data_IF_387392013106
#
_entry.id   IF_387392013106
#
_cell.length_a   1.000
_cell.length_b   1.000
_cell.length_c   1.000
_cell.angle_alpha   90.00
_cell.angle_beta   90.00
_cell.angle_gamma   90.00
#
_symmetry.space_group_name_H-M   'P 1'
#
loop_
_entity.id
_entity.type
_entity.pdbx_description
1 polymer ?
#
# COMPACT_ATOMS: atom_id res chain seq x y z
N UNK A 1 7.85 12.99 6.13
CA UNK A 1 8.09 13.11 4.59
C UNK A 1 6.41 13.55 4.19
N UNK A 2 6.58 14.82 3.30
CA UNK A 2 4.86 15.35 2.44
C UNK A 2 3.91 14.28 2.16
N UNK A 3 4.56 12.73 1.42
CA UNK A 3 3.39 12.12 0.66
C UNK A 3 2.57 11.03 2.29
N UNK A 4 2.89 11.36 3.05
CA UNK A 4 2.26 10.33 4.50
C UNK A 4 1.56 11.44 4.90
N UNK A 5 2.12 12.69 5.27
CA UNK A 5 1.37 14.01 5.62
C UNK A 5 -0.43 14.12 5.13
N UNK A 6 0.24 14.02 3.54
CA UNK A 6 -1.13 14.19 2.88
C UNK A 6 -1.98 12.70 3.08
N UNK A 7 -1.29 11.90 3.17
CA UNK A 7 -2.39 10.54 3.15
C UNK A 7 -3.20 10.60 4.53
N UNK A 8 -2.08 11.19 5.62
CA UNK A 8 -2.86 11.10 6.88
C UNK A 8 -4.29 12.64 7.28
N UNK A 9 -3.73 13.56 6.30
CA UNK A 9 -4.63 14.67 6.29
C UNK A 9 -6.29 14.03 5.10
N UNK A 10 -6.04 12.74 4.33
CA UNK A 10 -6.88 12.25 3.54
C UNK A 10 -7.36 12.91 2.61
N UNK A 11 -5.67 13.67 2.05
CA UNK A 11 -5.82 14.60 0.37
C UNK A 11 -5.04 13.66 -0.87
N UNK A 12 -5.86 12.47 -1.23
CA UNK A 12 -5.07 11.63 -1.95
C UNK A 12 -4.73 12.25 -3.34
N UNK A 13 -4.76 13.49 -3.81
CA UNK A 13 -4.69 14.44 -4.82
C UNK A 13 -3.18 14.84 -4.61
N UNK A 14 -2.80 15.29 -3.62
CA UNK A 14 -1.32 15.64 -2.87
C UNK A 14 -0.21 14.27 -2.95
N UNK A 15 -0.89 13.48 -2.05
CA UNK A 15 -0.12 12.28 -2.10
C UNK A 15 0.07 11.29 -2.80
N UNK A 16 -0.45 10.97 -3.36
CA UNK A 16 -0.12 9.77 -4.65
C UNK A 16 1.36 10.83 -5.52
N UNK A 17 1.13 11.64 -6.05
CA UNK A 17 2.08 11.86 -6.95
C UNK A 17 3.27 11.95 -5.98
N UNK A 18 2.97 12.41 -5.13
CA UNK A 18 4.69 12.59 -4.08
C UNK A 18 4.95 11.51 -3.56
N UNK A 19 4.34 10.58 -3.18
CA UNK A 19 4.38 8.89 -3.09
C UNK A 19 5.00 8.24 -4.44
N UNK A 20 4.33 8.08 -5.35
CA UNK A 20 5.38 7.33 -6.44
C UNK A 20 6.03 7.85 -7.02
N UNK A 21 6.67 9.44 -7.20
CA UNK A 21 7.49 10.09 -7.54
C UNK A 21 8.41 10.01 -6.23
N UNK A 22 8.55 9.64 -5.25
CA UNK A 22 9.82 8.84 -4.32
C UNK A 22 9.85 7.55 -4.66
N UNK A 23 9.13 6.89 -4.90
CA UNK A 23 8.97 5.15 -5.14
C UNK A 23 9.47 4.29 -6.13
N UNK A 24 9.46 5.37 -7.32
CA UNK A 24 10.19 5.53 -8.23
C UNK A 24 11.60 5.38 -8.35
N UNK A 25 12.32 5.91 -7.75
CA UNK A 25 13.54 6.31 -7.48
C UNK A 25 14.15 5.11 -6.38
N UNK A 26 13.52 4.33 -5.33
CA UNK A 26 14.06 3.39 -4.45
C UNK A 26 13.88 2.11 -5.48
N UNK A 27 14.82 1.28 -5.51
CA UNK A 27 15.10 0.03 -5.80
C UNK A 27 14.48 -0.88 -4.41
N UNK A 28 14.90 -2.38 -4.76
CA UNK A 28 13.88 -3.67 -3.94
C UNK A 28 14.84 -3.86 -3.07
N UNK A 29 16.15 -3.45 -3.16
CA UNK A 29 17.07 -3.57 -2.17
C UNK A 29 16.75 -2.76 -0.76
N UNK A 30 16.39 -1.71 -1.09
CA UNK A 30 15.21 -0.71 0.17
C UNK A 30 14.18 -1.56 0.31
N UNK A 31 13.92 -2.78 0.56
CA UNK A 31 12.39 -3.31 0.90
C UNK A 31 11.54 -3.00 2.00
N UNK A 32 11.97 -2.62 3.45
CA UNK A 32 11.63 -2.44 4.44
C UNK A 32 11.11 -1.00 4.51
N UNK A 33 11.60 -0.19 3.70
CA UNK A 33 11.34 1.12 3.65
C UNK A 33 10.14 0.95 2.66
N UNK A 34 10.60 0.57 1.51
CA UNK A 34 9.42 0.56 -0.27
C UNK A 34 7.90 0.16 0.75
N UNK A 35 8.28 -1.51 1.01
CA UNK A 35 6.96 -1.48 1.50
C UNK A 35 6.16 -1.11 2.60
N UNK A 36 7.19 -0.03 3.70
CA UNK A 36 6.20 0.73 4.66
C UNK A 36 5.51 2.50 3.49
N UNK A 37 6.26 2.59 2.28
CA UNK A 37 6.17 3.65 1.35
C UNK A 37 4.41 3.18 0.50
N UNK A 38 4.82 1.96 -0.02
CA UNK A 38 3.83 0.94 -0.18
C UNK A 38 2.25 1.35 0.52
N UNK A 39 2.23 1.49 1.77
CA UNK A 39 1.01 0.79 2.17
C UNK A 39 0.52 2.43 2.43
N UNK A 40 1.19 3.42 2.34
CA UNK A 40 0.67 4.64 2.24
C UNK A 40 0.07 5.15 1.20
N UNK A 41 0.85 4.45 -0.02
CA UNK A 41 0.29 4.96 -1.62
C UNK A 41 -0.56 4.25 -1.63
N UNK A 42 -0.83 2.96 -0.81
CA UNK A 42 -2.28 2.05 -1.15
C UNK A 42 -3.26 2.68 -0.64
N UNK A 43 -3.08 3.06 1.14
CA UNK A 43 -4.50 3.97 1.49
C UNK A 43 -4.42 5.07 0.78
N UNK A 44 -4.13 5.72 0.40
CA UNK A 44 -3.78 6.87 -0.98
C UNK A 44 -4.58 6.66 -1.97
N UNK A 45 -4.41 5.43 -2.51
CA UNK A 45 -5.56 4.90 -3.93
C UNK A 45 -6.78 4.42 -3.61
N UNK A 46 -6.54 4.00 -1.95
CA UNK A 46 -8.04 3.88 -1.67
C UNK A 46 -8.78 4.88 -1.35
N UNK A 47 -8.25 5.74 -0.71
CA UNK A 47 -8.90 6.89 -0.68
C UNK A 47 -9.86 7.96 -1.41
N UNK A 48 -8.18 7.27 -3.12
CA UNK A 48 -9.08 8.11 -3.95
C UNK A 48 -10.17 7.28 -4.58
N UNK A 49 -10.23 6.41 -3.99
CA UNK A 49 -11.33 5.14 -5.16
C UNK A 49 -10.83 4.22 -6.25
N UNK A 50 -9.41 4.58 -6.38
CA UNK A 50 -8.32 3.48 -7.36
C UNK A 50 -8.44 2.04 -6.76
N UNK A 51 -9.10 1.56 -6.30
CA UNK A 51 -9.32 0.05 -5.86
C UNK A 51 -8.13 -0.72 -6.13
N UNK A 52 -8.12 -1.01 -7.67
CA UNK A 52 -7.20 -2.20 -8.35
C UNK A 52 -5.45 -1.20 -8.01
N UNK A 53 -5.08 0.02 -8.29
CA UNK A 53 -4.05 0.64 -7.93
C UNK A 53 -4.07 0.10 -6.46
N UNK A 54 -4.26 0.54 -5.09
CA UNK A 54 -4.49 0.44 -4.32
C UNK A 54 -3.87 -1.03 -3.80
N UNK A 55 -4.85 -2.17 -4.65
CA UNK A 55 -4.45 -3.42 -4.36
C UNK A 55 -3.14 -3.74 -5.20
N UNK A 56 -2.71 -3.48 -6.14
CA UNK A 56 -1.60 -3.32 -6.81
C UNK A 56 -0.41 -2.79 -5.70
N UNK A 57 -0.33 -2.03 -4.79
CA UNK A 57 0.53 -1.63 -3.91
C UNK A 57 0.61 -2.11 -2.38
N UNK A 58 -0.66 -2.95 -2.32
CA UNK A 58 -0.87 -3.68 -1.53
C UNK A 58 0.09 -5.03 -1.65
N UNK A 59 -0.03 -5.53 -3.04
CA UNK A 59 0.50 -6.46 -3.25
C UNK A 59 2.02 -6.66 -3.47
N UNK A 60 2.74 -5.34 -3.64
CA UNK A 60 4.00 -5.39 -3.73
C UNK A 60 4.37 -5.25 -2.43
N UNK A 61 3.16 -4.44 -1.63
CA UNK A 61 3.84 -3.87 -0.26
C UNK A 61 4.20 -5.57 0.29
N UNK A 62 2.95 -6.46 0.52
CA UNK A 62 3.44 -7.63 1.14
C UNK A 62 4.23 -8.56 0.38
N UNK A 63 5.12 -8.28 -0.50
CA UNK A 63 5.88 -9.46 -1.19
C UNK A 63 7.36 -8.88 -0.50
N UNK A 64 7.45 -7.30 -0.73
CA UNK A 64 8.96 -6.76 -0.21
C UNK A 64 8.55 -6.90 1.40
N UNK A 65 7.57 -6.73 2.00
CA UNK A 65 7.46 -7.14 3.26
C UNK A 65 8.11 -8.54 4.18
N UNK A 66 7.47 -10.08 2.99
CA UNK A 66 7.82 -11.31 3.44
C UNK A 66 9.26 -11.29 3.79
N UNK A 67 10.39 -10.79 3.27
CA UNK A 67 11.72 -10.98 3.06
C UNK A 67 12.33 -9.82 4.29
N UNK A 68 11.79 -8.89 5.26
CA UNK A 68 12.12 -7.83 6.05
C UNK A 68 12.25 -8.46 7.31
N UNK A 69 12.66 -8.23 8.21
CA UNK A 69 13.00 -8.38 9.61
C UNK A 69 12.15 -7.02 10.46
N UNK A 70 11.09 -6.90 9.79
CA UNK A 70 10.02 -5.49 10.95
C UNK A 70 8.52 -5.91 10.05
N UNK A 71 7.62 -5.84 11.46
CA UNK A 71 6.29 -6.26 11.30
C UNK A 71 5.53 -4.62 10.35
N UNK A 72 6.21 -3.71 11.08
CA UNK A 72 5.75 -2.78 10.53
C UNK A 72 4.60 -2.59 9.24
N UNK A 73 5.10 -3.19 8.05
CA UNK A 73 4.73 -2.77 6.98
C UNK A 73 3.49 -3.49 6.80
N UNK A 74 3.51 -4.82 7.32
CA UNK A 74 2.26 -5.68 7.98
C UNK A 74 1.13 -4.98 8.42
N UNK A 75 1.87 -4.24 10.12
CA UNK A 75 0.62 -3.73 10.91
C UNK A 75 0.08 -2.46 9.84
N UNK A 76 0.70 -1.58 9.19
CA UNK A 76 -0.24 -0.92 8.28
C UNK A 76 -0.97 -1.48 7.67
N UNK A 77 -0.72 -2.08 7.08
CA UNK A 77 -1.52 -2.94 5.66
C UNK A 77 -3.00 -3.44 6.24
N UNK A 78 -2.98 -3.85 7.22
CA UNK A 78 -4.35 -4.19 8.44
C UNK A 78 -5.50 -3.35 8.10
N UNK A 79 -5.56 -2.37 7.83
CA UNK A 79 -6.86 -1.50 8.26
C UNK A 79 -7.12 -1.05 6.37
N UNK A 80 -5.89 -1.59 6.02
CA UNK A 80 -6.59 -1.30 4.15
C UNK A 80 -6.98 -2.27 3.53
N UNK A 81 -6.30 -3.80 3.82
CA UNK A 81 -6.87 -4.82 3.77
C UNK A 81 -8.54 -5.31 3.97
N UNK A 82 -8.44 -4.76 5.56
CA UNK A 82 -10.10 -4.41 5.90
C UNK A 82 -10.94 -3.69 5.22
N UNK A 83 -10.28 -2.84 4.69
CA UNK A 83 -11.25 -1.75 3.75
C UNK A 83 -11.79 -2.41 2.35
N UNK A 84 -10.42 -3.21 1.89
CA UNK A 84 -10.60 -3.97 0.44
C UNK A 84 -11.57 -4.86 0.57
N UNK A 85 -11.86 -5.55 1.83
CA UNK A 85 -12.94 -6.70 1.87
C UNK A 85 -14.03 -6.05 1.18
N UNK A 86 -14.71 -5.01 1.04
CA UNK A 86 -16.06 -4.29 0.59
C UNK A 86 -15.95 -4.36 -1.06
N UNK A 87 -14.84 -4.51 -1.61
CA UNK A 87 -14.12 -4.78 -2.82
C UNK A 87 -14.15 -6.29 -3.14
N UNK A 88 -14.10 -6.88 -2.44
CA UNK A 88 -14.32 -8.35 -2.50
C UNK A 88 -14.37 -9.45 -4.05
N UNK A 89 -15.14 -8.59 -4.54
CA UNK A 89 -15.76 -9.42 -5.89
C UNK A 89 -14.81 -8.98 -6.75
N UNK A 90 -14.14 -7.92 -6.58
CA UNK A 90 -12.30 -7.38 -7.93
C UNK A 90 -11.93 -8.65 -7.58
N UNK A 91 -11.42 -9.70 -9.20
CA UNK A 91 -10.23 -10.35 -8.41
C UNK A 91 -8.85 -10.54 -8.00
N UNK A 92 -8.62 -9.57 -8.54
CA UNK A 92 -7.50 -8.71 -8.20
C UNK A 92 -7.74 -8.55 -6.08
N UNK A 93 -8.72 -7.75 -6.15
CA UNK A 93 -8.97 -7.62 -4.15
C UNK A 93 -8.85 -9.07 -3.98
N UNK A 94 -9.70 -10.54 -4.08
CA UNK A 94 -9.93 -11.10 -3.54
C UNK A 94 -8.65 -12.12 -3.67
N UNK A 95 -7.50 -11.95 -4.67
CA UNK A 95 -6.49 -12.32 -4.57
C UNK A 95 -5.08 -11.57 -3.62
N UNK A 96 -5.45 -10.93 -3.18
CA UNK A 96 -4.53 -9.95 -2.22
C UNK A 96 -4.82 -10.19 -0.89
N UNK A 97 -6.50 -10.40 -0.66
CA UNK A 97 -6.76 -10.84 0.13
C UNK A 97 -6.47 -12.49 0.69
N UNK A 98 -6.49 -13.22 0.02
CA UNK A 98 -5.85 -14.43 -0.13
C UNK A 98 -4.42 -14.43 0.18
N UNK A 99 -3.39 -13.69 -0.08
CA UNK A 99 -1.82 -13.62 -0.12
C UNK A 99 -1.77 -13.30 0.77
N UNK A 100 -2.86 -12.56 1.97
CA UNK A 100 -2.38 -11.47 3.09
C UNK A 100 -2.53 -12.49 4.20
N UNK A 101 -3.33 -13.81 4.04
CA UNK A 101 -3.48 -14.75 4.98
C UNK A 101 -2.31 -15.49 5.46
N UNK A 102 -1.16 -15.59 4.30
CA UNK A 102 -0.40 -16.15 4.36
C UNK A 102 0.91 -15.65 4.77
#
# INVERSE_FOLDING_TARGET
>A
MAGRCWTELRRPIRAVPVLEGFLSRYDDTHARDKSLYLSWLADSYLTAGEIEQATASVSRALELSAGVASVRPRQRLAPILHRLNAHKALPAVADVLTRART
#
